data_IF_668974500575
#
_entry.id   IF_668974500575
#
_cell.length_a   1.000
_cell.length_b   1.000
_cell.length_c   1.000
_cell.angle_alpha   90.00
_cell.angle_beta   90.00
_cell.angle_gamma   90.00
#
_symmetry.space_group_name_H-M   'P 1'
#
loop_
_entity.id
_entity.type
_entity.pdbx_description
1 polymer ?
#
# COMPACT_ATOMS: atom_id res chain seq x y z
N UNK A 1 -1.65 5.03 -28.66
CA UNK A 1 -2.01 5.34 -27.12
C UNK A 1 -3.44 4.80 -26.82
N UNK A 2 -3.06 3.35 -26.47
CA UNK A 2 -4.76 2.90 -25.51
C UNK A 2 -5.34 3.63 -24.68
N UNK A 3 -6.66 4.26 -24.62
CA UNK A 3 -6.40 4.66 -23.51
C UNK A 3 -7.43 3.65 -22.10
N UNK A 4 -7.09 2.91 -21.58
CA UNK A 4 -7.27 1.53 -20.60
C UNK A 4 -8.63 2.54 -20.03
N UNK A 5 -10.09 1.90 -20.52
CA UNK A 5 -11.06 2.50 -19.68
C UNK A 5 -11.39 1.37 -18.44
N UNK A 6 -11.79 2.46 -17.52
CA UNK A 6 -11.98 1.87 -15.87
C UNK A 6 -12.38 0.58 -16.26
N UNK A 7 -13.62 0.50 -17.05
CA UNK A 7 -14.62 -0.71 -16.74
C UNK A 7 -13.95 -2.18 -17.17
N UNK A 8 -13.03 -2.24 -18.09
CA UNK A 8 -12.18 -3.17 -18.18
C UNK A 8 -11.20 -4.06 -17.53
N UNK A 9 -10.94 -3.23 -16.25
CA UNK A 9 -9.98 -4.36 -15.27
C UNK A 9 -10.32 -5.38 -14.80
N UNK A 10 -10.12 -6.40 -15.83
CA UNK A 10 -10.49 -8.11 -15.55
C UNK A 10 -9.42 -8.16 -14.05
N UNK A 11 -10.46 -8.98 -13.22
CA UNK A 11 -9.53 -8.97 -12.08
C UNK A 11 -9.19 -10.77 -12.24
N UNK A 12 -7.77 -11.37 -13.13
CA UNK A 12 -7.34 -11.87 -13.55
C UNK A 12 -6.28 -12.46 -12.25
N UNK A 13 -7.05 -13.71 -11.84
CA UNK A 13 -6.53 -14.13 -10.19
C UNK A 13 -5.22 -14.42 -9.96
N UNK A 14 -4.57 -13.67 -9.06
CA UNK A 14 -3.10 -14.46 -9.00
C UNK A 14 -2.07 -13.41 -9.11
N UNK A 15 -2.11 -12.37 -9.75
CA UNK A 15 -1.11 -11.25 -10.14
C UNK A 15 -1.58 -9.85 -9.82
N UNK A 16 -0.53 -8.99 -8.75
CA UNK A 16 -0.86 -7.85 -8.56
C UNK A 16 -0.12 -7.16 -9.39
N UNK A 17 -0.68 -7.13 -10.69
CA UNK A 17 0.07 -5.97 -11.69
C UNK A 17 -0.15 -4.63 -11.69
N UNK A 18 -1.40 -3.79 -10.87
CA UNK A 18 -1.64 -2.37 -11.06
C UNK A 18 -2.37 -2.47 -9.09
N UNK A 19 -1.88 -1.15 -8.83
CA UNK A 19 -2.60 -0.54 -7.62
C UNK A 19 -2.92 0.97 -7.91
N UNK A 20 -4.22 1.20 -8.17
CA UNK A 20 -5.21 1.96 -8.60
C UNK A 20 -4.95 3.15 -7.29
N UNK A 21 -4.83 4.25 -8.00
CA UNK A 21 -4.43 5.60 -6.64
C UNK A 21 -4.88 6.92 -7.17
N UNK A 22 -5.90 7.40 -5.96
CA UNK A 22 -6.48 8.53 -5.98
C UNK A 22 -5.56 9.37 -5.79
N UNK A 23 -5.07 10.51 -6.69
CA UNK A 23 -4.46 12.05 -6.69
C UNK A 23 -5.33 13.17 -6.99
N UNK A 24 -5.27 14.12 -6.33
CA UNK A 24 -5.87 15.36 -6.63
C UNK A 24 -4.71 16.67 -7.60
N UNK A 25 -3.38 15.82 -7.65
CA UNK A 25 -2.13 16.17 -9.07
C UNK A 25 -2.02 15.58 -9.49
N UNK A 26 -2.63 15.48 -10.55
CA UNK A 26 -2.51 14.47 -11.58
C UNK A 26 -0.51 15.05 -12.40
N UNK A 27 -0.81 16.08 -12.30
CA UNK A 27 0.65 16.85 -12.67
C UNK A 27 1.85 16.30 -12.80
N UNK A 28 1.67 15.47 -10.95
CA UNK A 28 2.75 15.24 -10.13
C UNK A 28 3.05 13.58 -10.60
N UNK A 29 2.31 13.08 -11.12
CA UNK A 29 2.98 11.86 -11.57
C UNK A 29 4.36 11.40 -11.70
N UNK A 30 4.18 11.85 -12.97
CA UNK A 30 5.99 12.00 -13.27
C UNK A 30 7.24 12.09 -12.38
N UNK A 31 6.22 12.84 -10.99
CA UNK A 31 7.35 12.82 -9.90
C UNK A 31 7.67 12.13 -8.71
N UNK A 32 6.64 10.62 -9.17
CA UNK A 32 6.38 10.09 -7.82
C UNK A 32 7.50 9.05 -7.55
N UNK A 33 8.53 9.16 -6.43
CA UNK A 33 9.38 8.10 -6.42
C UNK A 33 9.26 6.86 -5.75
N UNK A 34 7.61 7.05 -4.54
CA UNK A 34 7.25 5.78 -4.06
C UNK A 34 5.61 6.36 -3.92
N UNK A 35 5.34 5.11 -3.61
CA UNK A 35 3.82 4.84 -2.88
C UNK A 35 3.59 4.45 -1.48
N UNK A 36 2.38 4.95 -1.15
CA UNK A 36 2.13 4.49 0.50
C UNK A 36 1.48 3.60 0.98
N UNK A 37 1.19 2.85 1.37
CA UNK A 37 -0.04 1.85 1.38
C UNK A 37 -0.53 1.87 3.12
N UNK A 38 -1.80 1.74 2.80
CA UNK A 38 -2.15 1.87 4.24
C UNK A 38 -1.96 0.22 4.83
N UNK A 39 -1.90 -0.01 6.12
CA UNK A 39 -1.20 -1.20 6.82
C UNK A 39 -2.40 -2.37 6.86
N UNK A 40 -4.00 -2.05 6.97
CA UNK A 40 -5.02 -2.71 6.52
C UNK A 40 -5.64 -2.57 5.58
N UNK A 41 -5.00 -2.60 4.24
CA UNK A 41 -5.34 -2.51 2.76
C UNK A 41 -5.35 -4.12 2.03
N UNK A 42 -6.00 -4.56 1.82
CA UNK A 42 -5.93 -6.47 1.15
C UNK A 42 -5.09 -6.04 0.04
N UNK A 43 -4.24 -5.44 -0.65
CA UNK A 43 -3.13 -5.84 -1.48
C UNK A 43 -1.92 -6.34 -0.20
N UNK A 44 -2.01 -5.46 1.02
CA UNK A 44 -1.08 -6.25 2.24
C UNK A 44 -1.03 -7.42 2.55
N UNK A 45 -2.58 -8.07 2.68
CA UNK A 45 -2.45 -9.17 2.82
C UNK A 45 -2.16 -10.12 1.61
N UNK A 46 -2.28 -9.67 0.52
CA UNK A 46 -1.99 -10.52 -0.66
C UNK A 46 -0.74 -10.84 -0.71
N UNK A 47 0.38 -9.63 -0.58
CA UNK A 47 1.73 -9.57 -0.27
C UNK A 47 2.47 -10.12 0.13
N UNK A 48 1.60 -10.38 2.11
CA UNK A 48 1.92 -11.49 2.79
C UNK A 48 1.72 -12.98 2.69
N UNK A 49 0.91 -13.07 1.49
CA UNK A 49 0.75 -14.91 0.94
C UNK A 49 1.89 -14.91 0.11
N UNK A 50 2.06 -14.20 -0.54
CA UNK A 50 3.57 -14.27 -1.68
C UNK A 50 4.88 -14.09 -0.90
N UNK A 51 4.56 -13.58 0.13
CA UNK A 51 6.19 -13.36 1.05
C UNK A 51 6.19 -14.94 1.62
N UNK A 52 5.33 -15.22 2.22
CA UNK A 52 5.30 -16.62 3.04
C UNK A 52 5.21 -17.65 2.24
N UNK A 53 4.83 -17.57 0.99
CA UNK A 53 5.10 -18.71 -0.76
C UNK A 53 6.20 -18.79 -0.97
N UNK A 54 7.29 -17.88 -0.89
CA UNK A 54 8.55 -17.64 -1.51
C UNK A 54 8.64 -16.57 -2.51
N UNK A 55 7.27 -16.22 -3.58
CA UNK A 55 7.35 -15.64 -4.52
C UNK A 55 8.32 -14.34 -4.82
N UNK A 56 7.70 -13.67 -3.72
CA UNK A 56 8.23 -11.81 -3.45
C UNK A 56 8.98 -12.37 -2.17
N UNK A 57 10.44 -11.77 -2.27
CA UNK A 57 11.57 -11.76 -0.88
C UNK A 57 11.29 -9.84 -0.68
N UNK A 58 10.89 -9.78 1.01
CA UNK A 58 11.06 -8.66 1.54
C UNK A 58 11.31 -8.86 2.55
N UNK A 59 13.38 -7.62 2.58
CA UNK A 59 14.25 -7.53 3.90
C UNK A 59 13.95 -7.50 4.86
N UNK A 60 12.88 -6.73 4.75
CA UNK A 60 11.88 -5.78 6.18
C UNK A 60 10.77 -6.46 6.82
N UNK A 61 10.28 -7.93 6.37
CA UNK A 61 8.92 -7.92 6.36
C UNK A 61 8.73 -8.05 8.20
N UNK A 62 9.57 -8.66 8.63
CA UNK A 62 9.00 -8.56 10.16
C UNK A 62 8.86 -7.08 10.50
N UNK A 63 9.57 -6.53 10.44
CA UNK A 63 9.52 -5.03 10.83
C UNK A 63 7.97 -4.29 10.55
N UNK A 64 7.70 -4.97 8.88
CA UNK A 64 6.51 -4.58 8.48
C UNK A 64 4.95 -5.02 8.94
N UNK A 65 5.28 -6.01 9.90
CA UNK A 65 4.40 -6.58 10.11
C UNK A 65 4.05 -6.39 11.97
N UNK A 66 5.29 -6.21 12.52
CA UNK A 66 5.28 -5.27 13.83
C UNK A 66 4.60 -4.09 13.36
N UNK A 67 4.86 -3.61 12.51
CA UNK A 67 4.25 -1.56 12.21
C UNK A 67 2.49 -2.10 11.61
N UNK A 68 2.45 -3.31 10.75
CA UNK A 68 1.05 -2.97 11.19
C UNK A 68 0.40 -3.36 12.61
N UNK A 69 0.94 -4.29 13.19
CA UNK A 69 0.22 -4.75 14.75
C UNK A 69 0.08 -3.38 15.22
N UNK A 70 1.25 -2.76 15.73
CA UNK A 70 0.97 -1.27 15.98
C UNK A 70 -0.16 -0.21 15.69
N UNK A 71 -0.28 -0.74 14.47
CA UNK A 71 -0.68 0.61 13.58
C UNK A 71 -2.31 0.42 14.08
N UNK A 72 -2.76 -1.21 14.16
CA UNK A 72 -3.82 -1.63 14.41
C UNK A 72 -4.61 -1.12 15.60
N UNK A 73 -3.46 -0.91 16.29
CA UNK A 73 -3.72 -0.66 18.11
C UNK A 73 -4.33 0.95 17.86
N UNK A 74 -4.04 1.22 17.41
CA UNK A 74 -3.88 3.02 17.36
C UNK A 74 -5.19 3.74 16.64
N UNK A 75 -5.67 4.14 17.56
CA UNK A 75 -7.15 4.51 17.34
C UNK A 75 -7.37 5.66 16.69
N UNK A 76 -8.11 6.32 15.04
CA UNK A 76 -8.08 7.31 14.10
C UNK A 76 -7.81 8.62 14.93
N UNK A 77 -8.16 8.84 16.23
CA UNK A 77 -7.52 10.20 16.67
C UNK A 77 -5.70 10.07 16.95
N UNK A 78 -5.76 9.15 17.30
CA UNK A 78 -4.21 9.14 17.98
C UNK A 78 -3.18 9.21 16.48
N UNK A 79 -3.55 9.19 15.31
CA UNK A 79 -3.30 8.62 14.17
C UNK A 79 -3.83 10.27 13.04
N UNK A 80 -4.36 11.21 13.89
CA UNK A 80 -4.52 12.21 13.33
C UNK A 80 -4.27 13.56 14.15
N UNK A 81 -3.67 12.85 15.48
CA UNK A 81 -2.82 14.47 16.44
C UNK A 81 -1.67 14.22 15.87
N UNK A 82 -1.07 15.46 14.84
CA UNK A 82 0.10 16.41 14.59
C UNK A 82 1.01 16.53 15.87
N UNK A 83 1.21 15.51 16.97
CA UNK A 83 2.41 16.16 18.05
C UNK A 83 2.83 14.88 18.00
N UNK A 84 4.24 15.10 17.53
CA UNK A 84 5.39 14.38 17.77
C UNK A 84 5.98 15.86 17.74
N UNK A 85 6.76 16.28 19.07
CA UNK A 85 7.27 16.85 19.50
C UNK A 85 8.87 16.51 18.34
N UNK A 86 9.32 17.76 18.02
CA UNK A 86 10.63 17.53 17.23
C UNK A 86 11.12 17.68 18.55
N UNK A 87 12.07 16.61 19.08
CA UNK A 87 13.20 16.75 19.72
C UNK A 87 14.58 16.27 18.91
#
# INVERSE_FOLDING_TARGET
>A
MEVITPSQVKKNGGEVDYIEVYTTRIDTVFGMSFVVMAPEHKLVESLKLKVESGDVQIKNWDKVQEYIEQAKHKTQLERTELQKEKT
#
